data_IF_771164203921
#
_entry.id   IF_771164203921
#
_cell.length_a   1.000
_cell.length_b   1.000
_cell.length_c   1.000
_cell.angle_alpha   90.00
_cell.angle_beta   90.00
_cell.angle_gamma   90.00
#
_symmetry.space_group_name_H-M   'P 1'
#
loop_
_entity.id
_entity.type
_entity.pdbx_description
1 polymer ?
#
# COMPACT_ATOMS: atom_id res chain seq x y z
N UNK A 1 -47.18 52.29 -36.48
CA UNK A 1 -46.17 51.48 -35.99
C UNK A 1 -46.78 50.25 -35.56
N UNK A 2 -46.66 49.78 -36.21
CA UNK A 2 -46.88 47.87 -35.98
C UNK A 2 -46.39 47.30 -34.72
N UNK A 3 -47.24 47.32 -34.15
CA UNK A 3 -46.77 46.87 -32.93
C UNK A 3 -46.21 45.31 -33.03
N UNK A 4 -46.32 44.41 -33.84
CA UNK A 4 -45.58 43.03 -34.16
C UNK A 4 -44.35 43.66 -34.04
N UNK A 5 -44.05 44.24 -35.20
CA UNK A 5 -42.90 45.09 -35.39
C UNK A 5 -41.40 45.18 -34.62
N UNK A 6 -42.56 45.69 -33.80
CA UNK A 6 -41.74 46.32 -32.38
C UNK A 6 -41.29 45.42 -31.18
N UNK A 7 -42.78 44.33 -31.23
CA UNK A 7 -42.09 43.35 -30.19
C UNK A 7 -41.15 42.86 -31.05
N UNK A 8 -41.15 42.11 -32.50
CA UNK A 8 -39.87 41.18 -32.49
C UNK A 8 -38.27 42.28 -32.66
N UNK A 9 -38.27 43.65 -32.81
CA UNK A 9 -37.18 44.21 -32.82
C UNK A 9 -37.10 44.40 -30.96
N UNK A 10 -37.75 44.12 -30.09
CA UNK A 10 -37.37 44.57 -29.00
C UNK A 10 -36.91 42.95 -28.01
N UNK A 11 -37.67 41.26 -28.63
CA UNK A 11 -36.60 40.55 -28.52
C UNK A 11 -35.68 40.27 -28.98
N UNK A 12 -35.19 40.80 -30.07
CA UNK A 12 -34.26 40.81 -30.90
C UNK A 12 -33.18 41.29 -30.13
N UNK A 13 -33.12 42.74 -29.34
CA UNK A 13 -32.43 43.81 -28.77
C UNK A 13 -32.43 42.48 -27.29
N UNK A 14 -33.21 42.08 -26.56
CA UNK A 14 -33.18 41.42 -24.89
C UNK A 14 -32.25 40.32 -25.57
N UNK A 15 -32.25 39.44 -26.34
CA UNK A 15 -31.57 38.12 -26.85
C UNK A 15 -29.88 38.85 -27.31
N UNK A 16 -29.81 40.15 -27.59
CA UNK A 16 -28.73 40.38 -27.78
C UNK A 16 -27.84 40.90 -26.78
N UNK A 17 -29.12 41.51 -25.87
CA UNK A 17 -28.25 41.89 -23.94
C UNK A 17 -27.78 40.46 -23.43
N UNK A 18 -28.83 39.38 -23.21
CA UNK A 18 -28.52 37.69 -22.45
C UNK A 18 -27.06 37.16 -23.17
N UNK A 19 -27.29 37.59 -24.92
CA UNK A 19 -25.67 36.88 -25.43
C UNK A 19 -24.23 37.79 -24.77
N UNK A 20 -24.52 38.97 -24.80
CA UNK A 20 -23.44 39.73 -24.00
C UNK A 20 -23.26 39.14 -23.12
N UNK A 21 -24.31 39.40 -21.65
CA UNK A 21 -24.15 39.53 -20.12
C UNK A 21 -23.54 37.60 -20.19
N UNK A 22 -23.76 36.95 -20.75
CA UNK A 22 -22.97 36.01 -20.46
C UNK A 22 -21.53 35.55 -21.00
N UNK A 23 -21.70 35.93 -21.72
CA UNK A 23 -19.89 36.59 -22.82
C UNK A 23 -19.22 37.23 -21.19
N UNK A 24 -19.32 37.93 -21.03
CA UNK A 24 -19.16 39.06 -19.71
C UNK A 24 -18.72 38.22 -18.54
N UNK A 25 -20.20 37.19 -18.10
CA UNK A 25 -19.70 36.66 -16.93
C UNK A 25 -18.86 35.52 -17.07
N UNK A 26 -18.99 34.60 -18.56
CA UNK A 26 -17.96 33.83 -18.72
C UNK A 26 -16.63 34.18 -18.71
N UNK A 27 -16.25 34.76 -18.86
CA UNK A 27 -15.01 36.25 -19.27
C UNK A 27 -14.44 36.81 -18.11
N UNK A 28 -15.22 37.81 -17.37
CA UNK A 28 -14.41 38.23 -16.61
C UNK A 28 -15.11 37.93 -15.27
N UNK A 29 -15.92 37.35 -14.80
CA UNK A 29 -16.41 36.61 -13.56
C UNK A 29 -15.76 35.35 -13.07
N UNK A 30 -14.81 35.50 -12.86
CA UNK A 30 -14.18 33.91 -12.21
C UNK A 30 -15.17 33.35 -11.70
N UNK A 31 -16.20 32.67 -12.18
CA UNK A 31 -17.00 31.62 -11.76
C UNK A 31 -16.17 30.52 -10.43
N UNK A 32 -16.04 30.66 -9.36
CA UNK A 32 -15.18 29.86 -8.56
C UNK A 32 -16.52 28.52 -8.90
N UNK A 33 -16.06 27.69 -9.60
CA UNK A 33 -16.70 26.42 -9.91
C UNK A 33 -17.76 26.02 -9.15
N UNK A 34 -18.82 25.80 -9.49
CA UNK A 34 -20.63 25.96 -8.89
C UNK A 34 -20.23 24.09 -9.10
N UNK A 35 -19.44 23.13 -9.44
CA UNK A 35 -18.75 21.85 -9.10
C UNK A 35 -18.61 21.48 -7.26
N UNK A 36 -19.86 21.10 -7.01
CA UNK A 36 -19.68 20.97 -5.58
C UNK A 36 -18.46 19.76 -5.03
N UNK A 37 -17.88 19.79 -4.73
CA UNK A 37 -16.26 19.01 -4.37
C UNK A 37 -16.83 17.60 -4.13
N UNK A 38 -17.38 16.70 -4.52
CA UNK A 38 -17.90 15.56 -4.48
C UNK A 38 -17.06 14.97 -4.20
N UNK A 39 -15.04 15.16 -4.36
CA UNK A 39 -14.28 14.00 -4.35
C UNK A 39 -14.28 13.78 -2.47
N UNK A 40 -14.42 14.64 -2.05
CA UNK A 40 -14.79 14.20 -0.30
C UNK A 40 -15.95 13.44 0.03
N UNK A 41 -16.83 13.45 -1.00
CA UNK A 41 -18.08 12.89 -0.47
C UNK A 41 -17.95 10.95 -0.40
N UNK A 42 -18.35 10.45 0.76
CA UNK A 42 -18.39 9.38 1.19
C UNK A 42 -18.67 8.39 -0.05
N UNK A 43 -19.81 8.42 -1.10
CA UNK A 43 -20.28 8.37 -2.20
C UNK A 43 -19.13 8.02 -3.23
N UNK A 44 -18.48 9.03 -3.74
CA UNK A 44 -17.06 9.35 -4.26
C UNK A 44 -15.81 8.39 -4.08
N UNK A 45 -15.59 8.51 -2.67
CA UNK A 45 -14.34 7.69 -2.14
C UNK A 45 -14.81 6.21 -1.76
N UNK A 46 -15.80 5.24 -2.27
CA UNK A 46 -15.86 4.33 -1.93
C UNK A 46 -14.98 3.58 -3.24
N UNK A 47 -14.91 4.68 -4.60
CA UNK A 47 -14.49 4.29 -6.14
C UNK A 47 -12.71 4.52 -5.68
N UNK A 48 -12.42 4.89 -4.98
CA UNK A 48 -11.05 5.69 -4.52
C UNK A 48 -10.08 4.46 -4.46
N UNK A 49 -9.21 3.93 -5.37
CA UNK A 49 -8.23 2.95 -5.35
C UNK A 49 -7.63 3.19 -3.96
N UNK A 50 -7.18 2.31 -3.23
CA UNK A 50 -6.01 2.46 -1.99
C UNK A 50 -5.13 3.19 -2.63
N UNK A 51 -4.18 3.51 -1.15
CA UNK A 51 -2.75 3.74 -1.81
C UNK A 51 -1.78 2.34 -2.18
N UNK A 52 -1.01 2.33 -2.66
CA UNK A 52 0.05 1.44 -2.71
C UNK A 52 0.79 1.03 -1.67
N UNK A 53 0.48 -0.27 -1.13
CA UNK A 53 0.88 -0.33 0.36
C UNK A 53 2.32 -0.04 0.12
N UNK A 54 3.33 0.22 1.06
CA UNK A 54 5.03 0.50 1.70
C UNK A 54 5.25 0.00 1.38
N UNK A 55 5.95 -1.24 0.56
CA UNK A 55 6.91 -1.88 0.52
C UNK A 55 8.19 -1.59 1.04
N UNK A 56 8.45 -1.80 2.21
CA UNK A 56 9.60 -1.68 3.58
C UNK A 56 10.35 -2.87 3.30
N UNK A 57 11.28 -2.55 3.03
CA UNK A 57 12.93 -4.21 2.80
C UNK A 57 13.39 -4.38 4.52
N UNK A 58 12.96 -4.73 5.66
CA UNK A 58 13.01 -5.32 6.50
C UNK A 58 14.25 -5.98 6.16
N UNK A 59 15.31 -5.72 5.76
CA UNK A 59 16.85 -6.30 5.68
C UNK A 59 17.26 -6.03 7.49
N UNK A 60 17.34 -7.07 7.97
CA UNK A 60 17.94 -7.12 9.39
C UNK A 60 19.77 -7.02 9.34
N UNK A 61 20.15 -6.38 9.90
CA UNK A 61 21.60 -6.41 9.64
C UNK A 61 22.89 -7.10 10.78
N UNK A 62 21.69 -8.31 11.26
CA UNK A 62 22.33 -8.94 12.56
C UNK A 62 22.54 -10.12 11.67
N UNK A 63 23.33 -11.03 12.61
CA UNK A 63 24.29 -12.21 12.24
C UNK A 63 23.63 -13.13 13.36
N UNK A 64 23.50 -14.23 12.88
CA UNK A 64 22.92 -15.38 13.71
C UNK A 64 23.86 -15.67 15.12
N UNK A 65 24.75 -15.24 15.21
CA UNK A 65 25.78 -15.26 16.01
C UNK A 65 25.54 -13.74 17.12
N UNK A 66 24.76 -13.04 16.93
CA UNK A 66 24.67 -11.70 17.22
C UNK A 66 23.33 -11.73 18.17
N UNK A 67 22.69 -12.43 17.39
CA UNK A 67 21.01 -12.58 18.24
C UNK A 67 21.60 -13.87 19.29
N UNK A 68 22.19 -14.85 19.25
CA UNK A 68 22.22 -15.65 20.41
C UNK A 68 22.86 -15.11 21.36
N UNK A 69 24.00 -14.45 21.67
CA UNK A 69 24.61 -13.42 22.06
C UNK A 69 23.80 -12.54 22.97
N UNK A 70 22.77 -11.73 22.18
CA UNK A 70 21.81 -10.70 22.63
C UNK A 70 20.74 -11.41 23.61
N UNK A 71 20.39 -12.85 22.86
CA UNK A 71 19.27 -13.89 23.73
C UNK A 71 19.55 -14.10 25.07
N UNK A 72 20.77 -14.61 25.43
CA UNK A 72 21.79 -15.09 26.22
C UNK A 72 22.04 -13.79 27.03
N UNK A 73 22.61 -13.02 26.81
CA UNK A 73 22.35 -11.52 27.59
C UNK A 73 21.44 -10.90 28.20
N UNK A 74 20.22 -10.63 27.57
CA UNK A 74 19.01 -10.30 27.97
C UNK A 74 18.25 -11.05 28.69
N UNK A 75 18.09 -12.83 28.59
CA UNK A 75 16.87 -12.69 28.81
C UNK A 75 17.67 -14.76 29.60
N UNK A 76 18.97 -14.59 29.69
CA UNK A 76 19.53 -16.08 30.33
C UNK A 76 19.44 -16.58 29.26
N UNK A 77 18.65 -17.06 27.97
CA UNK A 77 18.57 -18.01 27.21
C UNK A 77 19.45 -18.18 26.06
N UNK A 78 20.17 -19.26 26.31
CA UNK A 78 20.90 -19.57 24.83
C UNK A 78 20.31 -20.54 24.09
N UNK A 79 20.39 -20.17 22.98
CA UNK A 79 19.28 -21.26 21.55
C UNK A 79 20.72 -21.89 20.95
N UNK A 80 20.04 -22.99 21.43
CA UNK A 80 20.40 -24.75 21.04
C UNK A 80 19.92 -24.68 19.30
N UNK A 81 21.12 -25.20 18.37
CA UNK A 81 20.17 -26.13 17.52
C UNK A 81 19.44 -27.12 17.60
N UNK A 82 18.40 -26.94 16.17
CA UNK A 82 17.62 -28.02 16.47
C UNK A 82 17.93 -29.52 16.77
N UNK A 83 16.83 -30.07 17.82
CA UNK A 83 17.06 -31.51 18.53
C UNK A 83 16.51 -32.16 17.11
N UNK A 84 16.85 -33.24 16.40
CA UNK A 84 16.50 -33.77 15.28
C UNK A 84 16.09 -35.33 16.00
N UNK A 85 14.88 -35.90 15.90
CA UNK A 85 14.26 -37.30 16.26
C UNK A 85 14.57 -38.36 15.40
N UNK A 86 14.77 -37.70 14.20
CA UNK A 86 14.57 -38.30 12.63
C UNK A 86 15.42 -38.17 11.83
N UNK A 87 14.89 -38.87 10.76
CA UNK A 87 15.88 -38.06 9.60
C UNK A 87 15.54 -36.76 9.20
N UNK A 88 16.41 -35.99 8.57
CA UNK A 88 16.13 -34.35 8.65
C UNK A 88 16.66 -34.14 6.94
N UNK A 89 15.58 -33.94 6.19
CA UNK A 89 15.84 -33.53 4.60
C UNK A 89 16.20 -32.31 4.55
N UNK A 90 16.25 -31.32 5.42
CA UNK A 90 16.95 -30.06 5.39
C UNK A 90 18.20 -30.00 4.51
N UNK A 91 18.57 -29.30 3.53
CA UNK A 91 19.62 -29.13 2.31
C UNK A 91 20.43 -28.51 3.67
N UNK A 92 22.06 -29.17 3.52
CA UNK A 92 22.95 -28.50 4.44
C UNK A 92 23.58 -27.12 4.16
N UNK A 93 23.66 -26.82 2.50
CA UNK A 93 24.12 -25.57 1.91
C UNK A 93 22.96 -24.42 2.14
N UNK A 94 21.48 -24.81 2.79
CA UNK A 94 20.55 -23.90 3.13
C UNK A 94 20.85 -23.13 4.65
N UNK A 95 20.49 -21.75 4.51
CA UNK A 95 20.92 -20.54 5.37
C UNK A 95 19.70 -19.95 5.50
N UNK A 96 19.21 -19.25 6.56
CA UNK A 96 18.11 -18.59 6.71
C UNK A 96 18.64 -17.44 6.04
N UNK A 97 17.36 -16.41 5.38
CA UNK A 97 17.90 -15.65 4.72
C UNK A 97 17.51 -14.14 5.25
N UNK A 98 16.94 -13.82 6.81
CA UNK A 98 16.81 -13.04 7.39
C UNK A 98 18.73 -12.74 8.14
N UNK A 99 18.77 -13.79 9.00
CA UNK A 99 19.81 -13.88 10.02
C UNK A 99 20.93 -14.73 9.53
N UNK A 100 21.21 -15.15 8.65
CA UNK A 100 21.76 -16.37 7.85
C UNK A 100 22.55 -17.38 8.68
N UNK A 101 21.76 -17.93 9.63
CA UNK A 101 22.03 -19.18 10.58
C UNK A 101 21.83 -19.83 9.77
N UNK A 102 22.97 -21.10 9.92
CA UNK A 102 22.99 -22.45 9.17
C UNK A 102 21.78 -23.11 9.22
N UNK A 103 21.65 -24.37 8.54
CA UNK A 103 20.72 -25.49 8.34
C UNK A 103 20.67 -25.80 9.84
N UNK A 104 21.83 -26.21 10.54
CA UNK A 104 21.38 -26.87 12.21
C UNK A 104 20.26 -26.08 12.68
N UNK A 105 19.91 -24.43 12.41
CA UNK A 105 19.20 -24.10 13.31
C UNK A 105 17.56 -24.06 12.06
N UNK A 106 17.64 -24.58 11.23
CA UNK A 106 16.30 -24.94 10.62
C UNK A 106 15.51 -26.07 10.96
N UNK A 107 14.11 -25.94 10.34
CA UNK A 107 13.92 -26.73 10.68
C UNK A 107 12.37 -26.64 9.76
N UNK A 108 11.80 -28.04 9.41
CA UNK A 108 10.59 -28.11 8.52
C UNK A 108 9.40 -27.38 9.70
N UNK A 109 8.81 -26.18 9.29
CA UNK A 109 7.52 -25.69 9.59
C UNK A 109 5.86 -26.27 9.28
N UNK A 110 5.81 -26.87 8.35
CA UNK A 110 4.41 -27.61 7.44
C UNK A 110 4.58 -29.21 7.69
N UNK A 111 5.96 -29.31 8.92
CA UNK A 111 6.04 -31.27 9.08
C UNK A 111 5.91 -32.15 8.01
N UNK A 112 4.91 -32.46 7.66
CA UNK A 112 5.19 -33.54 5.97
C UNK A 112 5.35 -32.79 4.70
N UNK A 113 4.35 -31.95 4.59
CA UNK A 113 5.02 -31.27 2.75
C UNK A 113 5.87 -30.50 2.97
N UNK A 114 6.92 -30.15 4.19
CA UNK A 114 7.91 -30.22 3.68
C UNK A 114 8.29 -28.42 2.69
N UNK A 115 7.46 -27.96 2.34
CA UNK A 115 7.64 -26.60 1.86
C UNK A 115 8.02 -25.20 2.23
N UNK A 116 7.87 -24.88 4.02
CA UNK A 116 8.52 -23.86 4.63
C UNK A 116 9.26 -24.34 5.59
N UNK A 117 10.21 -23.27 5.66
CA UNK A 117 11.63 -23.56 6.76
C UNK A 117 10.93 -22.64 7.92
N UNK A 118 11.44 -23.17 9.04
CA UNK A 118 11.26 -21.86 10.56
C UNK A 118 12.62 -22.35 10.93
N UNK A 119 13.08 -20.73 10.78
CA UNK A 119 14.57 -20.40 11.82
C UNK A 119 14.02 -20.49 13.41
N UNK A 120 15.07 -21.21 13.70
CA UNK A 120 15.09 -21.09 15.49
C UNK A 120 15.47 -19.90 15.84
N UNK A 121 16.44 -18.84 15.13
CA UNK A 121 16.79 -17.66 16.02
C UNK A 121 16.42 -16.95 15.85
N UNK A 122 15.69 -16.44 14.81
CA UNK A 122 15.10 -15.45 14.32
C UNK A 122 13.72 -15.25 13.69
N UNK A 123 13.66 -16.59 14.17
CA UNK A 123 11.84 -17.00 13.67
C UNK A 123 11.15 -16.84 12.55
N UNK A 124 12.07 -16.38 11.34
CA UNK A 124 11.85 -16.05 10.20
C UNK A 124 11.12 -17.58 9.48
N UNK A 125 9.38 -17.22 8.81
CA UNK A 125 9.27 -18.68 8.11
C UNK A 125 9.78 -18.18 6.17
N UNK A 126 10.64 -19.10 5.64
CA UNK A 126 10.84 -18.80 4.40
C UNK A 126 10.71 -20.24 3.86
N UNK A 127 10.47 -20.35 2.03
CA UNK A 127 10.59 -21.39 1.33
C UNK A 127 11.91 -21.18 0.99
N UNK A 128 12.25 -23.00 0.52
CA UNK A 128 13.57 -23.38 0.16
C UNK A 128 12.90 -23.79 -1.57
#
# INVERSE_FOLDING_TARGET
>A
MDIIMYLIQLVQQLYKQNCFLIQFICKYIPIKQWAFDDSHSPKYQKFKIDNLPKVISFKQEWNWTDLISYYQKRYGKTIKPVFRHGECNVPTDCTCPQCNAPYHYLMWNDGKKQSQLLCKVCHSLFSV
#
